data_IF_289446677453
#
_entry.id   IF_289446677453
#
_cell.length_a   1.000
_cell.length_b   1.000
_cell.length_c   1.000
_cell.angle_alpha   90.00
_cell.angle_beta   90.00
_cell.angle_gamma   90.00
#
_symmetry.space_group_name_H-M   'P 1'
#
loop_
_entity.id
_entity.type
_entity.pdbx_description
1 polymer ?
#
# COMPACT_ATOMS: atom_id res chain seq x y z
N UNK A 1 -52.53 3.56 -18.28
CA UNK A 1 -51.59 2.57 -17.88
C UNK A 1 -50.14 3.62 -17.42
N UNK A 2 -50.57 3.55 -16.28
CA UNK A 2 -49.52 4.15 -15.48
C UNK A 2 -48.58 3.31 -14.79
N UNK A 3 -47.05 3.82 -14.86
CA UNK A 3 -46.13 3.03 -14.79
C UNK A 3 -45.69 2.90 -13.15
N UNK A 4 -45.55 2.27 -12.35
CA UNK A 4 -45.11 1.93 -11.01
C UNK A 4 -43.79 2.18 -10.93
N UNK A 5 -43.18 2.86 -10.57
CA UNK A 5 -41.56 2.95 -10.05
C UNK A 5 -42.01 2.40 -9.00
N UNK A 6 -40.85 1.39 -8.81
CA UNK A 6 -40.63 0.63 -7.65
C UNK A 6 -39.32 1.54 -6.89
N UNK A 7 -39.52 2.06 -5.97
CA UNK A 7 -38.58 2.68 -4.86
C UNK A 7 -38.38 1.37 -3.69
N UNK A 8 -36.86 0.88 -4.30
CA UNK A 8 -36.46 0.05 -3.45
C UNK A 8 -35.97 0.92 -2.43
N UNK A 9 -36.18 1.01 -1.36
CA UNK A 9 -35.85 1.16 0.17
C UNK A 9 -34.35 0.41 -0.09
N UNK A 10 -33.06 1.65 -0.58
CA UNK A 10 -31.74 1.15 0.10
C UNK A 10 -31.66 1.58 1.75
N UNK A 11 -32.31 0.31 2.97
CA UNK A 11 -31.89 0.25 3.88
C UNK A 11 -30.17 0.60 4.24
N UNK A 12 -29.42 1.54 4.62
CA UNK A 12 -28.46 1.95 4.94
C UNK A 12 -27.77 1.30 6.08
N UNK A 13 -27.64 -0.30 6.00
CA UNK A 13 -27.10 -0.87 7.33
C UNK A 13 -26.49 0.22 8.22
N UNK A 14 -26.80 0.13 9.61
CA UNK A 14 -26.09 1.35 10.01
C UNK A 14 -24.76 1.20 10.95
N UNK A 15 -23.90 1.25 10.43
CA UNK A 15 -22.17 1.11 10.52
C UNK A 15 -22.36 1.09 11.49
N UNK A 16 -22.03 -0.35 12.63
CA UNK A 16 -21.15 -0.37 13.49
C UNK A 16 -19.55 -0.24 13.92
N UNK A 17 -18.87 0.12 14.61
CA UNK A 17 -18.14 0.43 14.92
C UNK A 17 -17.28 -1.41 15.09
N UNK A 18 -16.45 -1.96 14.70
CA UNK A 18 -16.17 -3.05 14.92
C UNK A 18 -15.38 -2.89 16.11
N UNK A 19 -15.42 -3.88 17.69
CA UNK A 19 -14.98 -4.17 18.45
C UNK A 19 -13.81 -3.36 19.17
N UNK A 20 -12.93 -3.37 18.17
CA UNK A 20 -12.04 -2.14 18.09
C UNK A 20 -11.47 -1.40 17.52
N UNK A 21 -12.27 -0.54 17.18
CA UNK A 21 -12.20 0.85 16.47
C UNK A 21 -11.07 1.93 16.81
N UNK A 22 -10.65 1.47 18.13
CA UNK A 22 -9.02 2.27 18.83
C UNK A 22 -7.53 1.55 17.63
N UNK A 23 -7.58 -0.06 17.41
CA UNK A 23 -6.82 -0.16 16.81
C UNK A 23 -7.07 0.21 15.31
N UNK A 24 -7.88 0.27 14.73
CA UNK A 24 -8.43 0.52 12.91
C UNK A 24 -7.62 2.43 12.89
N UNK A 25 -7.73 3.10 14.28
CA UNK A 25 -7.67 4.00 14.26
C UNK A 25 -6.05 4.14 14.24
N UNK A 26 -5.48 3.83 15.05
CA UNK A 26 -3.72 4.01 15.20
C UNK A 26 -3.07 3.25 13.70
N UNK A 27 -3.96 2.25 13.35
CA UNK A 27 -3.38 1.67 11.72
C UNK A 27 -3.90 3.02 10.85
N UNK A 28 -4.66 3.64 10.54
CA UNK A 28 -4.89 4.57 9.84
C UNK A 28 -3.71 5.68 10.09
N UNK A 29 -3.40 6.06 11.23
CA UNK A 29 -3.05 7.25 11.98
C UNK A 29 -0.98 6.52 11.72
N UNK A 30 -0.87 5.79 11.63
CA UNK A 30 0.45 5.18 11.08
C UNK A 30 0.92 4.81 9.81
N UNK A 31 -0.74 5.07 8.45
CA UNK A 31 -0.76 5.12 7.43
C UNK A 31 -0.46 6.44 6.50
N UNK A 32 -0.89 7.01 7.68
CA UNK A 32 -1.06 8.97 7.54
C UNK A 32 0.07 9.67 7.90
N UNK A 33 1.04 9.14 8.96
CA UNK A 33 2.02 9.56 10.05
C UNK A 33 3.40 8.61 9.78
N UNK A 34 3.96 7.88 9.15
CA UNK A 34 4.47 6.82 9.03
C UNK A 34 6.10 7.51 9.72
N UNK A 35 6.87 6.95 10.69
CA UNK A 35 7.96 7.25 11.18
C UNK A 35 9.52 7.03 10.14
N UNK A 36 8.86 6.19 8.83
CA UNK A 36 9.77 5.96 8.02
C UNK A 36 8.56 4.59 7.12
N UNK A 37 9.60 5.26 5.72
CA UNK A 37 8.88 4.29 4.69
C UNK A 37 9.61 3.54 3.83
N UNK A 38 9.20 2.58 3.27
CA UNK A 38 10.01 1.35 2.88
C UNK A 38 9.52 1.70 1.34
N UNK A 39 10.07 1.58 0.35
CA UNK A 39 9.91 1.86 -1.00
C UNK A 39 10.30 0.61 -2.04
N UNK A 40 9.52 -0.34 -2.32
CA UNK A 40 9.73 -2.13 -2.66
C UNK A 40 9.79 -1.65 -4.34
N UNK A 41 10.71 -2.42 -4.82
CA UNK A 41 10.67 -2.37 -6.46
C UNK A 41 11.58 -0.64 -7.02
N UNK A 42 11.92 -0.32 -6.09
CA UNK A 42 12.45 1.08 -6.34
C UNK A 42 14.38 0.56 -7.63
N UNK A 43 13.90 1.59 -8.64
CA UNK A 43 14.34 1.41 -9.93
C UNK A 43 14.40 3.09 -10.27
N UNK A 44 15.82 3.01 -10.71
CA UNK A 44 16.31 3.80 -11.32
C UNK A 44 16.06 4.63 -12.90
N UNK A 45 14.99 3.24 -13.67
CA UNK A 45 14.67 3.59 -14.95
C UNK A 45 13.80 4.70 -14.79
N UNK A 46 14.03 5.81 -15.62
CA UNK A 46 13.81 7.40 -15.85
C UNK A 46 11.79 7.13 -16.35
N UNK A 47 10.87 7.62 -15.20
CA UNK A 47 9.29 7.74 -15.47
C UNK A 47 8.60 6.77 -14.96
N UNK A 48 9.49 6.02 -14.32
CA UNK A 48 8.68 4.62 -13.28
C UNK A 48 8.21 5.61 -12.03
N UNK A 49 7.13 4.91 -11.59
CA UNK A 49 5.85 5.21 -9.90
C UNK A 49 6.91 5.65 -9.34
N UNK A 50 8.02 4.56 -8.80
CA UNK A 50 8.75 4.64 -7.64
C UNK A 50 9.86 5.78 -7.30
N UNK A 51 10.52 5.99 -8.87
CA UNK A 51 11.10 7.43 -8.70
C UNK A 51 10.07 8.69 -8.56
N UNK A 52 9.00 8.70 -8.98
CA UNK A 52 8.03 9.41 -8.83
C UNK A 52 7.62 9.99 -7.22
N UNK A 53 7.60 8.78 -6.73
CA UNK A 53 7.10 8.90 -4.99
C UNK A 53 8.23 9.24 -4.53
N UNK A 54 9.25 8.66 -4.84
CA UNK A 54 10.82 9.26 -3.83
C UNK A 54 10.54 10.65 -4.45
N UNK A 55 10.67 11.01 -5.54
CA UNK A 55 11.06 12.84 -5.64
C UNK A 55 9.98 13.59 -5.21
N UNK A 56 8.52 12.83 -4.79
CA UNK A 56 7.47 13.87 -3.91
C UNK A 56 7.96 13.64 -2.64
N UNK A 57 8.53 12.68 -2.20
CA UNK A 57 8.76 12.98 -0.64
C UNK A 57 9.89 13.68 -0.40
N UNK A 58 11.02 13.84 -1.60
CA UNK A 58 11.89 14.52 -1.40
C UNK A 58 11.74 16.07 -1.21
N UNK A 59 10.59 16.38 -2.58
CA UNK A 59 10.00 17.28 -2.84
C UNK A 59 9.07 18.14 -1.48
N UNK A 60 8.24 17.21 -0.47
CA UNK A 60 7.89 17.89 0.09
C UNK A 60 8.56 17.28 1.26
N UNK A 61 9.39 17.63 1.86
CA UNK A 61 10.23 17.68 2.84
C UNK A 61 9.76 16.39 3.88
N UNK A 62 9.33 15.31 3.05
CA UNK A 62 9.19 14.31 4.41
C UNK A 62 10.32 14.02 5.26
N UNK A 63 10.37 13.79 6.70
CA UNK A 63 11.71 14.36 7.84
C UNK A 63 11.68 12.96 7.90
N UNK A 64 11.01 11.68 8.26
CA UNK A 64 11.14 10.49 7.94
C UNK A 64 12.43 9.47 7.63
N UNK A 65 12.42 8.46 8.04
CA UNK A 65 13.19 7.69 7.38
C UNK A 65 12.69 7.19 5.92
N UNK A 66 13.61 7.03 4.57
CA UNK A 66 13.57 6.65 3.37
C UNK A 66 14.22 5.53 3.72
N UNK A 67 13.86 4.21 3.13
CA UNK A 67 14.36 3.07 2.86
C UNK A 67 14.49 2.44 1.65
N UNK A 68 14.38 2.44 0.24
CA UNK A 68 14.52 1.94 -1.22
C UNK A 68 14.45 0.37 -0.65
N UNK A 69 14.10 -0.69 -1.49
CA UNK A 69 14.87 -1.99 -1.66
C UNK A 69 14.53 -2.54 -2.66
N UNK A 70 15.90 -3.06 -3.55
CA UNK A 70 15.60 -3.22 -4.82
C UNK A 70 17.00 -4.54 -4.05
N UNK A 71 17.09 -6.26 -4.78
CA UNK A 71 17.46 -7.03 -4.66
C UNK A 71 18.59 -6.92 -5.73
N UNK A 72 18.92 -5.83 -6.10
CA UNK A 72 19.60 -6.00 -7.72
C UNK A 72 21.42 -4.35 -7.69
N UNK A 73 20.60 -3.42 -6.54
CA UNK A 73 20.98 -2.14 -6.45
C UNK A 73 21.85 -2.29 -5.00
N UNK A 74 23.28 -1.67 -4.70
CA UNK A 74 23.54 -1.47 -3.15
C UNK A 74 23.33 0.08 -3.26
N UNK A 75 22.90 0.52 -3.71
CA UNK A 75 22.55 2.20 -3.98
C UNK A 75 21.26 2.94 -4.88
N UNK A 76 20.54 3.49 -4.79
CA UNK A 76 20.02 4.39 -5.96
C UNK A 76 19.71 5.58 -5.50
N UNK A 77 19.25 6.88 -6.14
CA UNK A 77 19.16 7.77 -5.97
C UNK A 77 20.07 8.83 -5.19
N UNK A 78 21.03 8.24 -5.14
CA UNK A 78 22.44 8.94 -4.12
C UNK A 78 22.18 8.21 -2.09
N UNK A 79 20.97 7.38 -2.32
CA UNK A 79 21.21 6.69 -0.56
C UNK A 79 21.29 5.06 -0.85
N UNK A 80 21.76 4.37 0.42
CA UNK A 80 21.78 3.38 0.71
C UNK A 80 20.06 2.03 -0.13
N UNK A 81 20.62 1.26 -0.91
CA UNK A 81 19.32 0.36 -1.25
C UNK A 81 19.64 -1.07 -0.07
N UNK A 82 18.67 -1.57 0.10
CA UNK A 82 18.18 -2.70 0.64
C UNK A 82 17.92 -4.04 -0.29
N UNK A 83 18.81 -4.87 0.13
CA UNK A 83 18.00 -6.35 -0.96
C UNK A 83 16.53 -6.62 -0.40
N UNK A 84 16.68 -6.51 0.88
CA UNK A 84 15.15 -7.09 1.64
C UNK A 84 14.52 -6.22 3.01
N UNK A 85 13.50 -6.96 2.96
CA UNK A 85 12.90 -6.63 4.33
C UNK A 85 13.86 -6.70 5.91
N UNK A 86 14.46 -7.88 5.61
CA UNK A 86 15.42 -8.10 6.25
C UNK A 86 16.91 -7.72 6.51
N UNK A 87 17.15 -6.67 5.59
CA UNK A 87 18.30 -5.94 5.49
C UNK A 87 18.08 -4.74 6.26
N UNK A 88 16.71 -4.19 6.17
CA UNK A 88 16.82 -2.81 6.53
C UNK A 88 17.08 -2.86 8.05
N UNK A 89 17.51 -1.01 8.24
CA UNK A 89 18.03 -1.08 9.48
C UNK A 89 17.06 -0.81 10.39
N UNK A 90 15.84 -0.89 10.31
CA UNK A 90 14.66 -0.89 11.69
C UNK A 90 13.67 -1.18 10.70
N UNK A 91 12.96 -1.53 11.66
CA UNK A 91 10.60 -1.73 11.67
C UNK A 91 10.30 -1.12 10.07
N UNK A 92 9.80 -1.11 9.08
CA UNK A 92 8.80 -0.35 8.56
C UNK A 92 7.90 0.00 9.17
N UNK A 93 6.95 1.15 9.43
CA UNK A 93 5.71 1.86 9.59
C UNK A 93 4.88 1.59 8.42
N UNK A 94 5.17 2.37 7.07
CA UNK A 94 4.66 2.01 5.90
C UNK A 94 5.25 1.75 4.77
N UNK A 95 4.95 0.62 3.59
CA UNK A 95 5.35 -0.16 2.77
C UNK A 95 4.59 0.63 1.56
N UNK A 96 5.17 1.58 0.55
CA UNK A 96 5.12 1.32 -0.62
C UNK A 96 5.08 0.55 -1.69
N UNK A 97 4.01 -0.56 -2.52
CA UNK A 97 4.37 -1.26 -3.57
C UNK A 97 3.93 -1.22 -4.71
N UNK A 98 4.93 0.10 -6.10
CA UNK A 98 4.54 -0.17 -7.10
C UNK A 98 5.28 -1.03 -8.06
N UNK A 99 5.34 -2.26 -7.50
CA UNK A 99 5.65 -3.92 -8.18
C UNK A 99 4.74 -3.87 -9.09
N UNK A 100 5.22 -4.97 -10.30
CA UNK A 100 4.06 -5.57 -10.98
C UNK A 100 3.45 -6.01 -9.91
N UNK A 101 1.85 -6.41 -10.43
CA UNK A 101 0.60 -6.99 -9.65
C UNK A 101 0.98 -8.37 -9.03
N UNK A 102 1.57 -9.15 -9.91
CA UNK A 102 2.39 -10.83 -9.60
C UNK A 102 3.12 -10.51 -8.41
N UNK A 103 3.61 -9.71 -8.09
CA UNK A 103 5.04 -9.36 -7.08
C UNK A 103 4.29 -8.86 -5.97
N UNK A 104 2.80 -8.09 -5.97
CA UNK A 104 2.47 -7.17 -4.89
C UNK A 104 2.17 -7.99 -3.66
N UNK A 105 0.79 -9.59 -3.88
CA UNK A 105 0.78 -10.18 -2.87
C UNK A 105 1.48 -10.49 -1.82
N UNK A 106 2.97 -11.18 -2.17
CA UNK A 106 3.72 -11.83 -1.77
C UNK A 106 5.18 -10.02 -1.02
N UNK A 107 4.91 -9.28 -1.48
CA UNK A 107 5.40 -8.21 -0.67
C UNK A 107 4.29 -7.85 0.59
N UNK A 108 3.11 -8.17 -0.02
CA UNK A 108 2.47 -7.71 1.27
C UNK A 108 2.30 -8.38 2.48
N UNK A 109 2.90 -9.99 2.36
CA UNK A 109 3.13 -11.05 3.96
C UNK A 109 4.77 -10.74 4.15
N UNK A 110 5.42 -10.44 3.02
CA UNK A 110 6.87 -9.84 3.35
C UNK A 110 6.81 -8.68 4.60
N UNK A 111 6.23 -7.77 3.99
CA UNK A 111 5.73 -6.24 5.11
C UNK A 111 5.22 -6.44 6.38
N UNK A 112 4.73 -7.59 6.27
CA UNK A 112 3.88 -8.12 7.34
C UNK A 112 4.63 -8.62 7.95
N UNK A 113 5.24 -9.89 8.02
CA UNK A 113 6.32 -10.35 8.18
C UNK A 113 7.50 -9.55 9.21
N UNK A 114 8.02 -8.35 8.40
CA UNK A 114 8.86 -7.62 8.79
C UNK A 114 8.41 -6.50 10.30
N UNK A 115 7.30 -6.40 10.04
CA UNK A 115 6.64 -5.97 11.49
C UNK A 115 5.73 -4.45 10.55
N UNK A 116 5.63 -4.50 9.31
CA UNK A 116 4.95 -3.19 8.84
C UNK A 116 3.40 -3.09 9.24
N UNK A 117 3.12 -1.83 9.54
CA UNK A 117 1.81 -1.00 10.03
C UNK A 117 0.82 -0.90 9.05
N UNK A 118 0.84 -0.77 7.43
CA UNK A 118 0.00 -0.38 7.15
C UNK A 118 1.20 -0.57 5.40
N UNK A 119 0.38 -0.44 4.32
CA UNK A 119 1.06 -0.80 3.10
C UNK A 119 -0.06 0.43 1.84
N UNK A 120 0.50 1.07 1.10
CA UNK A 120 0.02 1.02 0.09
C UNK A 120 0.29 0.80 -1.61
N UNK A 121 -0.40 -0.35 -2.14
CA UNK A 121 0.01 -0.67 -3.67
C UNK A 121 -0.61 0.18 -4.79
N UNK A 122 0.41 0.76 -5.15
CA UNK A 122 0.44 1.69 -6.05
C UNK A 122 -0.25 1.05 -7.62
N UNK A 123 -0.20 -0.16 -7.81
CA UNK A 123 0.23 -1.00 -9.00
C UNK A 123 -1.11 -1.59 -9.27
N UNK A 124 -1.78 -1.40 -10.34
CA UNK A 124 -2.84 -1.83 -11.29
C UNK A 124 -2.58 -3.31 -11.80
N UNK A 125 -3.81 -3.65 -12.11
CA UNK A 125 -3.37 -5.07 -12.24
C UNK A 125 -4.10 -6.46 -11.70
N UNK A 126 -5.48 -5.89 -11.03
CA UNK A 126 -6.07 -6.28 -10.17
C UNK A 126 -7.72 -6.87 -10.70
N UNK A 127 -8.51 -6.77 -9.79
CA UNK A 127 -9.94 -6.48 -10.30
C UNK A 127 -10.65 -5.82 -11.16
N UNK A 128 -9.75 -4.68 -11.40
CA UNK A 128 -10.20 -3.66 -12.24
C UNK A 128 -9.74 -4.50 -13.85
N UNK A 129 -9.41 -5.63 -13.77
CA UNK A 129 -9.24 -6.15 -15.16
C UNK A 129 -10.35 -7.40 -15.26
N UNK A 130 -10.51 -7.70 -16.63
CA UNK A 130 -11.71 -8.83 -16.54
C UNK A 130 -10.89 -10.54 -16.60
N UNK A 131 -10.03 -10.67 -16.89
CA UNK A 131 -8.67 -11.50 -17.15
C UNK A 131 -8.50 -12.60 -15.83
N UNK A 132 -8.75 -14.03 -16.10
CA UNK A 132 -8.54 -14.60 -15.01
C UNK A 132 -7.72 -14.60 -13.74
N UNK A 133 -6.39 -14.49 -14.72
CA UNK A 133 -5.25 -14.14 -14.02
C UNK A 133 -4.78 -12.75 -12.70
N UNK A 134 -5.80 -11.84 -13.18
CA UNK A 134 -6.00 -10.68 -12.22
C UNK A 134 -7.12 -10.74 -11.49
N UNK A 135 -8.19 -11.45 -11.96
CA UNK A 135 -9.10 -12.00 -11.05
C UNK A 135 -8.15 -12.63 -9.61
N UNK A 136 -8.11 -13.59 -9.95
CA UNK A 136 -7.04 -14.74 -9.21
C UNK A 136 -6.04 -13.97 -8.38
N UNK A 137 -5.11 -12.95 -8.70
CA UNK A 137 -4.63 -12.07 -8.25
C UNK A 137 -5.34 -11.09 -7.24
N UNK A 138 -6.26 -10.59 -7.65
CA UNK A 138 -7.27 -10.33 -6.82
C UNK A 138 -8.05 -10.70 -5.65
N UNK A 139 -8.37 -12.04 -5.71
CA UNK A 139 -8.14 -12.59 -4.37
C UNK A 139 -7.24 -13.12 -3.38
N UNK A 140 -6.53 -13.74 -4.27
CA UNK A 140 -5.13 -13.59 -3.18
C UNK A 140 -4.56 -12.75 -2.45
N UNK A 141 -4.59 -11.27 -3.33
CA UNK A 141 -4.68 -9.92 -2.05
C UNK A 141 -5.52 -10.20 -1.40
N UNK A 142 -6.63 -10.19 -0.87
CA UNK A 142 -7.20 -10.32 -0.22
C UNK A 142 -6.96 -11.08 0.78
N UNK A 143 -7.07 -11.72 0.32
CA UNK A 143 -6.44 -13.17 1.67
C UNK A 143 -5.03 -12.82 2.02
N UNK A 144 -4.14 -12.24 1.52
CA UNK A 144 -3.21 -11.86 2.22
C UNK A 144 -3.25 -10.45 3.13
N UNK A 145 -4.17 -9.85 2.69
CA UNK A 145 -4.34 -8.74 3.92
C UNK A 145 -5.35 -9.20 5.18
N UNK A 146 -6.31 -10.45 4.50
CA UNK A 146 -7.09 -11.07 6.07
C UNK A 146 -6.34 -11.52 6.61
N UNK A 147 -5.24 -12.42 6.33
CA UNK A 147 -4.17 -13.29 7.04
C UNK A 147 -3.28 -12.18 7.68
N UNK A 148 -3.07 -11.29 7.18
CA UNK A 148 -1.76 -10.56 8.00
C UNK A 148 -2.47 -9.39 8.68
N UNK A 149 -3.81 -9.09 8.47
CA UNK A 149 -4.24 -8.13 9.20
C UNK A 149 -3.47 -6.06 8.80
N UNK A 150 -2.71 -6.58 8.07
CA UNK A 150 -2.03 -5.05 7.43
C UNK A 150 -2.83 -4.35 7.08
N UNK A 151 -2.51 -3.11 7.21
CA UNK A 151 -3.69 -1.97 6.96
C UNK A 151 -3.20 -1.78 5.41
N UNK A 152 -4.24 -1.68 4.52
CA UNK A 152 -3.50 -1.80 3.26
C UNK A 152 -4.33 -0.67 2.25
N UNK A 153 -4.28 0.42 1.38
CA UNK A 153 -4.48 0.74 0.28
C UNK A 153 -4.21 0.21 -0.55
N UNK A 154 -5.26 0.69 -1.66
CA UNK A 154 -5.17 0.06 -2.83
C UNK A 154 -5.71 -1.19 -2.85
N UNK A 155 -5.61 -1.88 -4.31
CA UNK A 155 -4.28 -1.66 -5.25
C UNK A 155 -4.94 -0.43 -6.26
N UNK A 156 -4.21 0.31 -6.88
CA UNK A 156 -4.41 1.17 -8.10
C UNK A 156 -4.60 2.49 -7.27
N UNK A 157 -3.94 2.32 -6.27
CA UNK A 157 -3.97 4.18 -5.54
C UNK A 157 -2.79 5.16 -5.71
N UNK A 158 -2.62 5.82 -5.84
CA UNK A 158 -2.00 7.17 -6.21
C UNK A 158 -1.24 6.89 -5.15
N UNK A 159 -1.88 6.87 -3.88
CA UNK A 159 -1.00 7.54 -2.35
C UNK A 159 -2.34 7.94 -1.70
N UNK A 160 -1.35 8.81 -0.43
CA UNK A 160 -2.21 9.15 0.48
C UNK A 160 -1.73 10.14 0.98
N UNK A 161 -2.39 11.14 1.02
CA UNK A 161 -2.36 12.68 1.98
C UNK A 161 -2.93 13.26 3.42
N UNK A 162 -2.19 13.23 4.18
CA UNK A 162 -2.40 13.82 5.35
C UNK A 162 -2.17 15.59 4.99
N UNK A 163 -3.21 16.41 5.00
CA UNK A 163 -3.43 17.88 4.96
C UNK A 163 -2.83 17.91 6.80
N UNK A 164 -1.38 18.23 7.17
CA UNK A 164 -1.00 18.60 8.47
C UNK A 164 -2.13 19.40 9.37
N UNK A 165 -1.81 19.63 10.16
CA UNK A 165 -2.87 20.88 11.34
C UNK A 165 -1.76 21.79 11.20
#
# INVERSE_FOLDING_TARGET
MEAQASTASHTIEKWSPAPDASDIVKRIHAMLHPRNIVLVGATDKPGNYAERIWNNLIKYKYEGGLFPINSKRETIWGVPCYKDFASLPEKPDHVLVPVPARFAVQVIRDAAAAGARSATIVTSGFSELQDEDSQRLAVELKEAVRETGLAVTGPNCLGNLSAGE
#
